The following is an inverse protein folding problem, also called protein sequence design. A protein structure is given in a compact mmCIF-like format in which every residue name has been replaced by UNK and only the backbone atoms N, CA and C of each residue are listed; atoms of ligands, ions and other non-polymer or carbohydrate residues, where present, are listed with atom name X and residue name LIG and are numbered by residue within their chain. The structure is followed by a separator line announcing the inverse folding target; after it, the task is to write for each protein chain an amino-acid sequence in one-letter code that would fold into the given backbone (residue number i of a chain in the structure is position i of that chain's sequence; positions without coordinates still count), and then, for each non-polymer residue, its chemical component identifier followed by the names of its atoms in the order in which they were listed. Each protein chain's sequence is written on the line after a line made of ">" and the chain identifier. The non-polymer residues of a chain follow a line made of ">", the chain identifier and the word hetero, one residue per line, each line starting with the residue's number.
data_IF_771947110265
#
_entry.id   IF_771947110265
#
_cell.length_a   1.000
_cell.length_b   1.000
_cell.length_c   1.000
_cell.angle_alpha   90.00
_cell.angle_beta   90.00
_cell.angle_gamma   90.00
#
_symmetry.space_group_name_H-M   'P 1'
#
loop_
_entity.id
_entity.type
_entity.pdbx_description
1 polymer ?
#
# COMPACT_ATOMS: atom_id res chain seq x y z
N UNK A 1 -16.77 19.62 -28.40
CA UNK A 1 -15.15 20.29 -27.92
C UNK A 1 -14.88 18.80 -27.19
N UNK A 2 -13.99 17.88 -27.39
CA UNK A 2 -13.14 17.60 -28.34
C UNK A 2 -13.05 15.83 -27.79
N UNK A 3 -12.78 15.61 -29.50
CA UNK A 3 -13.03 14.15 -29.76
C UNK A 3 -12.62 12.97 -28.66
N UNK A 4 -12.80 11.82 -29.00
CA UNK A 4 -12.64 10.72 -28.35
C UNK A 4 -11.18 10.44 -29.53
N UNK A 5 -9.96 10.22 -28.99
CA UNK A 5 -9.05 9.20 -29.28
C UNK A 5 -8.76 8.04 -29.90
N UNK A 6 -9.19 7.56 -30.95
CA UNK A 6 -9.16 6.16 -31.72
C UNK A 6 -8.43 6.07 -32.60
N UNK A 7 -6.84 5.72 -33.10
CA UNK A 7 -6.53 5.31 -34.15
C UNK A 7 -5.08 4.75 -33.02
N UNK A 8 -4.67 3.41 -33.29
CA UNK A 8 -4.19 2.69 -34.34
C UNK A 8 -2.60 3.08 -34.67
N UNK A 9 -1.70 2.35 -34.35
CA UNK A 9 -0.30 1.92 -35.07
C UNK A 9 -0.37 -0.32 -34.84
N UNK A 10 -0.26 -1.23 -35.50
CA UNK A 10 0.02 -1.23 -37.01
C UNK A 10 -0.01 -2.37 -37.63
N UNK A 11 0.31 -2.83 -38.73
CA UNK A 11 -0.23 -4.39 -39.00
C UNK A 11 1.03 -4.63 -39.22
N UNK A 12 1.56 -6.13 -39.26
CA UNK A 12 1.95 -7.08 -40.55
C UNK A 12 3.03 -8.18 -39.07
N UNK A 13 2.37 -9.09 -39.85
CA UNK A 13 3.12 -10.44 -39.33
C UNK A 13 2.43 -11.81 -38.84
N UNK A 14 2.35 -12.85 -39.81
CA UNK A 14 1.82 -14.25 -39.42
C UNK A 14 3.48 -14.55 -39.26
N UNK A 15 3.22 -14.94 -37.41
CA UNK A 15 4.93 -15.58 -37.10
C UNK A 15 4.45 -16.32 -35.78
N UNK A 16 4.09 -17.40 -35.34
CA UNK A 16 4.39 -17.86 -34.06
C UNK A 16 4.07 -17.67 -32.65
N UNK A 17 3.30 -16.71 -32.79
CA UNK A 17 3.42 -15.79 -31.03
C UNK A 17 2.60 -16.68 -30.29
N UNK A 18 3.47 -17.75 -29.67
CA UNK A 18 3.17 -17.82 -28.48
C UNK A 18 2.66 -16.95 -27.36
N UNK A 19 1.23 -16.83 -26.56
CA UNK A 19 1.03 -16.10 -25.61
C UNK A 19 2.35 -15.70 -24.65
N UNK A 20 2.50 -14.68 -24.97
CA UNK A 20 3.63 -13.58 -23.92
C UNK A 20 3.12 -13.18 -22.93
N UNK A 21 3.55 -13.65 -21.76
CA UNK A 21 3.37 -13.80 -20.28
C UNK A 21 2.11 -12.44 -19.83
N UNK A 22 1.10 -12.12 -20.11
CA UNK A 22 -0.01 -11.12 -19.70
C UNK A 22 0.26 -10.52 -17.80
N UNK A 23 1.66 -9.55 -17.90
CA UNK A 23 2.37 -9.78 -16.57
C UNK A 23 2.26 -8.01 -16.18
N UNK A 24 1.46 -7.48 -17.17
CA UNK A 24 1.22 -5.90 -17.49
C UNK A 24 -0.13 -5.32 -16.49
N UNK A 25 -0.50 -6.29 -15.48
CA UNK A 25 -2.01 -5.51 -14.77
C UNK A 25 -1.59 -5.79 -13.78
N UNK A 26 -0.49 -6.68 -13.22
CA UNK A 26 -0.74 -7.16 -11.26
C UNK A 26 0.43 -6.24 -11.00
N UNK A 27 1.11 -5.61 -11.75
CA UNK A 27 2.48 -4.58 -10.58
C UNK A 27 1.46 -3.02 -9.94
N UNK A 28 0.49 -2.71 -10.76
CA UNK A 28 0.08 -1.19 -10.11
C UNK A 28 -1.37 -1.64 -9.54
N UNK A 29 -0.97 -2.57 -8.38
CA UNK A 29 -2.29 -2.97 -7.38
C UNK A 29 -1.88 -2.60 -6.36
N UNK A 30 -2.83 -2.18 -5.42
CA UNK A 30 -3.08 -2.14 -3.82
C UNK A 30 -2.89 -3.02 -3.35
N UNK A 31 -1.42 -3.19 -2.01
CA UNK A 31 -1.62 -4.15 -1.17
C UNK A 31 -2.65 -5.02 -0.64
N UNK A 32 -3.41 -3.83 -0.17
CA UNK A 32 -4.18 -3.59 0.88
C UNK A 32 -5.67 -4.26 0.23
N UNK A 33 -6.10 -3.89 -0.46
CA UNK A 33 -7.26 -3.81 -1.24
C UNK A 33 -7.60 -4.58 -2.41
N UNK A 34 -6.16 -4.75 -3.14
CA UNK A 34 -6.15 -5.12 -4.45
C UNK A 34 -7.04 -4.22 -6.17
N UNK A 35 -7.16 -3.07 -5.95
CA UNK A 35 -7.62 -2.37 -6.88
C UNK A 35 -6.17 -1.23 -7.45
N UNK A 36 -6.55 -0.97 -8.73
CA UNK A 36 -5.82 -0.88 -9.35
C UNK A 36 -5.40 0.68 -9.31
N UNK A 37 -3.63 0.80 -9.38
CA UNK A 37 -3.33 2.44 -8.65
C UNK A 37 -2.57 2.98 -9.51
N UNK A 38 -2.69 2.68 -10.90
CA UNK A 38 -1.92 3.07 -12.20
C UNK A 38 -2.57 4.54 -12.31
N UNK A 39 -3.53 5.36 -11.75
CA UNK A 39 -4.27 6.41 -11.94
C UNK A 39 -4.78 6.96 -11.03
N UNK A 40 -3.97 6.70 -9.87
CA UNK A 40 -4.72 7.08 -8.30
C UNK A 40 -3.77 7.50 -7.58
N UNK A 41 -3.42 8.51 -6.61
CA UNK A 41 -2.13 8.80 -5.52
C UNK A 41 -1.92 7.32 -4.61
N UNK A 42 -0.93 7.18 -4.58
CA UNK A 42 -0.61 5.71 -3.91
C UNK A 42 0.85 6.33 -3.12
N UNK A 43 0.84 5.65 -1.75
CA UNK A 43 2.18 5.82 -1.24
C UNK A 43 2.89 4.02 -1.39
N UNK A 44 4.56 4.51 -1.04
CA UNK A 44 4.97 3.42 -1.11
C UNK A 44 5.05 2.69 0.73
N UNK A 45 5.03 1.36 0.80
CA UNK A 45 5.41 1.44 2.13
C UNK A 45 6.96 1.05 2.60
N UNK A 46 7.52 2.21 3.22
CA UNK A 46 8.84 1.99 3.73
C UNK A 46 8.85 1.52 5.50
N UNK A 47 10.02 0.76 5.24
CA UNK A 47 10.41 -0.44 6.16
C UNK A 47 11.21 0.64 7.01
N UNK A 48 12.46 1.23 6.54
CA UNK A 48 13.35 2.36 7.56
C UNK A 48 12.63 3.32 7.42
N UNK A 49 11.76 3.34 8.19
CA UNK A 49 11.45 5.03 8.49
C UNK A 49 11.30 5.50 9.88
N UNK A 50 12.58 6.18 10.41
CA UNK A 50 12.80 6.46 12.09
C UNK A 50 11.48 7.22 12.62
N UNK A 51 10.45 7.26 11.97
CA UNK A 51 9.12 7.85 12.82
C UNK A 51 8.30 6.70 13.19
N UNK A 52 8.10 6.72 14.80
CA UNK A 52 7.28 6.21 15.44
C UNK A 52 5.82 5.50 14.77
N UNK A 53 5.16 6.55 14.39
CA UNK A 53 3.85 6.18 13.35
C UNK A 53 4.12 5.52 12.39
N UNK A 54 4.82 5.78 11.65
CA UNK A 54 5.24 4.82 10.23
C UNK A 54 5.91 3.33 11.11
N UNK A 55 6.05 3.27 12.20
CA UNK A 55 6.65 1.59 12.36
C UNK A 55 5.05 0.77 12.85
N UNK A 56 4.34 1.81 13.55
CA UNK A 56 3.15 1.34 13.61
C UNK A 56 2.10 1.24 12.64
N UNK A 57 2.09 1.57 11.75
CA UNK A 57 1.61 1.69 10.16
C UNK A 57 1.93 0.14 9.29
N UNK A 58 3.57 -0.02 9.53
CA UNK A 58 4.09 -1.09 8.72
C UNK A 58 3.55 -2.11 9.51
N UNK A 59 3.55 -2.34 10.69
CA UNK A 59 3.09 -3.04 11.92
C UNK A 59 1.67 -3.63 11.56
N UNK A 60 0.76 -3.05 11.04
CA UNK A 60 -0.68 -2.66 11.16
C UNK A 60 -0.55 -3.81 9.98
N UNK A 61 0.20 -2.81 8.86
CA UNK A 61 0.17 -3.51 6.93
C UNK A 61 0.77 -5.19 7.05
N UNK A 62 1.52 -5.12 7.77
CA UNK A 62 2.48 -6.56 7.39
C UNK A 62 1.30 -7.47 8.28
N UNK A 63 0.66 -6.80 9.45
CA UNK A 63 -0.39 -8.34 9.97
C UNK A 63 -1.51 -8.27 9.15
N UNK A 64 -2.29 -7.27 8.42
CA UNK A 64 -2.96 -7.98 7.38
C UNK A 64 -2.99 -8.25 6.22
N UNK A 65 -1.45 -8.16 5.79
CA UNK A 65 -0.95 -9.20 4.60
C UNK A 65 -0.45 -10.42 5.19
N UNK A 66 0.12 -10.58 6.00
CA UNK A 66 0.20 -12.61 6.45
C UNK A 66 -0.39 -13.27 6.18
N UNK A 67 0.01 -14.56 5.84
CA UNK A 67 1.13 -14.52 5.43
C UNK A 67 2.48 -14.29 4.67
N UNK A 68 1.63 -13.63 3.57
CA UNK A 68 2.80 -12.68 2.73
C UNK A 68 3.83 -11.89 3.67
N UNK A 69 4.88 -11.08 2.92
CA UNK A 69 5.59 -10.47 3.41
C UNK A 69 5.44 -9.04 2.67
N UNK A 70 5.72 -8.30 3.42
CA UNK A 70 5.37 -6.53 2.84
C UNK A 70 7.26 -6.85 1.92
N UNK A 71 6.98 -6.43 0.64
CA UNK A 71 8.17 -5.71 -0.22
C UNK A 71 8.23 -3.97 -0.09
N UNK A 72 9.59 -3.51 -0.64
CA UNK A 72 9.36 -2.32 -1.12
C UNK A 72 8.79 -1.64 -2.20
N UNK A 73 8.81 -2.78 -2.72
CA UNK A 73 7.52 -2.43 -4.43
C UNK A 73 6.44 -2.70 -3.72
N UNK A 74 5.71 -2.58 -2.75
CA UNK A 74 4.21 -3.30 -2.51
C UNK A 74 3.83 -1.33 -2.25
N UNK A 75 2.71 -1.06 -2.57
CA UNK A 75 1.87 0.29 -2.75
C UNK A 75 0.92 0.01 -2.12
N UNK A 76 0.54 1.06 -1.60
CA UNK A 76 -1.12 1.49 -0.42
C UNK A 76 -1.49 2.59 -1.63
N UNK A 77 -2.73 2.08 -2.07
CA UNK A 77 -3.72 3.06 -2.77
C UNK A 77 -3.92 4.37 -1.14
N UNK A 78 -4.29 5.63 -1.64
CA UNK A 78 -4.21 6.67 -0.43
C UNK A 78 -5.14 6.29 0.68
N UNK A 79 -6.16 5.90 -0.21
CA UNK A 79 -7.39 5.66 1.29
C UNK A 79 -7.37 4.56 2.05
N UNK A 80 -6.62 3.76 1.52
CA UNK A 80 -6.29 2.75 2.35
C UNK A 80 -4.63 2.93 3.61
N UNK A 81 -4.14 3.94 2.77
CA UNK A 81 -2.66 3.98 3.62
C UNK A 81 -3.12 5.05 4.58
N UNK A 82 -4.56 5.98 4.72
CA UNK A 82 -4.80 7.10 5.21
C UNK A 82 -6.00 5.89 6.54
N UNK A 83 -6.41 4.73 6.02
CA UNK A 83 -7.19 4.15 6.85
C UNK A 83 -6.37 3.18 7.36
N UNK A 84 -4.82 2.76 7.78
CA UNK A 84 -4.04 2.60 8.16
C UNK A 84 -3.14 3.69 9.06
N UNK A 85 -3.26 4.93 9.08
CA UNK A 85 -2.82 6.00 9.36
C UNK A 85 -3.61 6.23 10.88
N UNK A 86 -5.07 6.02 10.69
CA UNK A 86 -5.93 6.12 11.94
C UNK A 86 -5.77 4.75 12.48
N UNK A 87 -5.70 3.56 12.20
CA UNK A 87 -5.46 2.76 13.26
C UNK A 87 -4.33 2.70 13.80
N UNK A 88 -3.07 3.34 13.43
CA UNK A 88 -2.16 3.05 14.06
C UNK A 88 -2.20 4.16 14.98
N UNK A 89 -2.63 5.78 14.53
CA UNK A 89 -2.75 6.74 16.08
C UNK A 89 -3.36 6.05 16.97
N UNK A 90 -5.05 4.98 16.63
CA UNK A 90 -5.45 4.67 17.83
C UNK A 90 -5.01 3.93 18.42
N UNK A 91 -4.27 2.72 17.66
CA UNK A 91 -3.73 1.81 18.46
C UNK A 91 -2.86 2.09 19.78
N UNK A 92 -1.98 3.70 19.17
CA UNK A 92 -0.56 3.69 19.78
C UNK A 92 -1.24 4.84 20.96
N UNK A 93 -2.62 5.53 20.89
CA UNK A 93 -3.01 6.14 21.96
C UNK A 93 -3.61 4.83 23.04
N UNK A 94 -4.11 3.85 22.82
CA UNK A 94 -4.56 3.23 23.70
C UNK A 94 -3.69 2.71 24.33
N UNK A 95 -2.39 2.25 23.99
CA UNK A 95 -1.27 1.34 24.42
C UNK A 95 0.05 2.80 24.62
N UNK A 96 -0.30 4.06 24.97
CA UNK A 96 0.29 4.92 25.59
C UNK A 96 0.28 4.38 27.31
N UNK A 97 0.98 3.75 28.35
CA UNK A 97 0.84 3.35 29.25
C UNK A 97 0.74 4.87 30.33
N UNK A 98 -0.78 4.27 30.52
CA UNK A 98 -1.07 5.43 32.00
C UNK A 98 0.25 5.10 33.09
N UNK A 99 0.96 5.98 33.31
CA UNK A 99 1.78 5.85 34.56
C UNK A 99 1.15 6.02 35.84
N UNK A 100 0.50 5.26 36.31
CA UNK A 100 -0.46 4.91 37.33
C UNK A 100 0.86 4.37 38.56
N UNK A 101 1.57 4.94 38.68
CA UNK A 101 2.59 4.73 39.87
C UNK A 101 2.86 6.17 40.40
N UNK A 102 1.52 6.57 41.46
CA UNK A 102 1.70 5.89 43.19
C UNK A 102 3.24 5.66 43.04
N UNK A 103 3.98 7.17 43.86
CA UNK A 103 4.93 7.05 45.17
C UNK A 103 4.57 8.35 45.78
N UNK A 104 3.92 7.81 47.05
CA UNK A 104 4.81 8.06 48.40
C UNK A 104 5.21 9.89 48.41
N UNK A 105 4.91 10.52 49.28
CA UNK A 105 5.16 9.79 51.02
C UNK A 105 3.97 10.54 52.10
N UNK A 106 4.16 10.13 53.47
CA UNK A 106 3.23 10.97 54.34
C UNK A 106 4.35 12.04 54.86
#
# INVERSE_FOLDING_TARGET
>A
MISVNHSLQEISGIDDQQPGPSHQGHASVCLLCGCSILQRQSDRILRDNPMDLHQLMFTVIENRVAPRQVTETDKVCHPCWLHTQREACHTHDVNRPQSASEESYI
#
